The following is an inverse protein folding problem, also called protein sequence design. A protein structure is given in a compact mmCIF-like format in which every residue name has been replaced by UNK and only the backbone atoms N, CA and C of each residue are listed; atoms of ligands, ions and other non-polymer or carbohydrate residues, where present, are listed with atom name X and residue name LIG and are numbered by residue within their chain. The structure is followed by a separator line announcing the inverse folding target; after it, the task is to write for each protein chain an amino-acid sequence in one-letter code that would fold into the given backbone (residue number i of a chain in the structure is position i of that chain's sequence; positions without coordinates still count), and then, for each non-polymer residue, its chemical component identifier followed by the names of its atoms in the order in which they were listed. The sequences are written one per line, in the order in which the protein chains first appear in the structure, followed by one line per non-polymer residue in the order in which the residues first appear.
data_IF_016422829904
#
_entry.id   IF_016422829904
#
_cell.length_a   1.000
_cell.length_b   1.000
_cell.length_c   1.000
_cell.angle_alpha   90.00
_cell.angle_beta   90.00
_cell.angle_gamma   90.00
#
_symmetry.space_group_name_H-M   'P 1'
#
loop_
_entity.id
_entity.type
_entity.pdbx_description
1 polymer ?
#
# COMPACT_ATOMS: atom_id res chain seq x y z
N UNK A 1 -2.50 10.40 39.79
CA UNK A 1 -1.61 10.81 38.68
C UNK A 1 -1.67 10.12 37.80
N UNK A 2 -2.63 10.48 36.53
CA UNK A 2 -2.85 9.62 35.70
C UNK A 2 -1.80 10.06 34.56
N UNK A 3 -0.79 9.11 34.13
CA UNK A 3 0.19 9.09 33.09
C UNK A 3 -0.57 9.10 31.89
N UNK A 4 -0.59 10.44 31.08
CA UNK A 4 -0.74 10.55 30.06
C UNK A 4 -0.13 9.79 29.00
N UNK A 5 -0.45 8.37 28.77
CA UNK A 5 0.32 7.10 27.66
C UNK A 5 0.71 8.02 26.60
N UNK A 6 1.15 8.93 25.81
CA UNK A 6 1.19 9.79 24.66
C UNK A 6 0.82 9.12 23.31
N UNK A 7 -0.71 9.66 23.45
CA UNK A 7 -1.52 9.83 22.42
C UNK A 7 -0.84 9.04 21.10
N UNK A 8 -1.19 7.76 20.68
CA UNK A 8 -0.88 7.46 19.86
C UNK A 8 -1.63 8.29 17.99
N UNK A 9 -0.78 8.99 17.31
CA UNK A 9 -1.17 9.67 16.41
C UNK A 9 -1.17 8.41 14.99
N UNK A 10 -2.32 8.21 14.29
CA UNK A 10 -2.10 7.58 12.90
C UNK A 10 -2.28 8.54 11.79
N UNK A 11 -1.31 8.47 11.02
CA UNK A 11 -1.56 9.21 9.21
C UNK A 11 -1.61 7.54 8.64
N UNK A 12 -2.44 8.37 7.68
CA UNK A 12 -2.63 7.43 6.90
C UNK A 12 -2.21 8.09 5.16
N UNK A 13 -1.42 7.51 4.47
CA UNK A 13 -1.33 8.53 2.99
C UNK A 13 -2.06 6.90 1.94
N UNK A 14 -2.79 7.83 1.26
CA UNK A 14 -3.62 7.07 -0.07
C UNK A 14 -4.96 6.96 0.68
N UNK A 15 -5.34 7.31 1.31
CA UNK A 15 -6.70 7.32 2.47
C UNK A 15 -7.67 6.89 1.84
N UNK A 16 -7.76 7.61 -0.13
CA UNK A 16 -8.81 7.38 -0.82
C UNK A 16 -9.26 6.27 -1.55
N UNK A 17 -8.39 5.49 -1.26
CA UNK A 17 -7.83 4.21 -2.26
C UNK A 17 -8.63 3.23 -1.56
N UNK A 18 -8.71 2.21 -1.98
CA UNK A 18 -9.32 0.80 -1.52
C UNK A 18 -9.34 0.05 -0.11
N UNK A 19 -7.63 -0.02 0.39
CA UNK A 19 -7.58 -0.21 1.52
C UNK A 19 -7.20 0.99 3.05
N UNK A 20 -6.94 1.97 2.05
CA UNK A 20 -6.90 3.09 2.99
C UNK A 20 -8.94 3.68 3.61
N UNK A 21 -9.35 3.46 2.21
CA UNK A 21 -11.07 3.65 2.88
C UNK A 21 -11.33 2.79 3.92
N UNK A 22 -10.83 1.23 3.78
CA UNK A 22 -11.42 0.66 4.59
C UNK A 22 -10.59 0.66 6.08
N UNK A 23 -9.38 1.02 5.89
CA UNK A 23 -8.62 1.05 7.35
C UNK A 23 -9.10 2.27 8.37
N UNK A 24 -10.13 3.32 7.47
CA UNK A 24 -10.80 4.27 7.74
C UNK A 24 -11.65 3.72 8.80
N UNK A 25 -12.53 2.69 8.25
CA UNK A 25 -14.04 2.84 8.44
C UNK A 25 -13.64 1.67 9.91
N UNK A 26 -12.49 0.93 9.39
CA UNK A 26 -11.35 -0.15 10.98
C UNK A 26 -11.49 0.95 11.90
N UNK A 27 -10.71 2.12 11.82
CA UNK A 27 -10.07 2.64 12.60
C UNK A 27 -11.44 3.58 13.38
N UNK A 28 -12.31 4.24 12.91
CA UNK A 28 -13.52 4.53 12.82
C UNK A 28 -14.44 3.64 13.88
N UNK A 29 -14.63 2.32 14.00
CA UNK A 29 -15.56 1.14 14.57
C UNK A 29 -14.45 1.22 15.66
N UNK A 30 -13.50 1.03 16.16
CA UNK A 30 -12.09 0.92 16.67
C UNK A 30 -12.18 2.48 17.92
N UNK A 31 -12.81 3.38 17.48
CA UNK A 31 -12.87 4.64 17.91
C UNK A 31 -11.33 5.82 17.80
N UNK A 32 -10.17 4.94 17.32
CA UNK A 32 -8.87 5.47 17.29
C UNK A 32 -8.63 6.81 16.51
N UNK A 33 -8.10 7.91 16.81
CA UNK A 33 -7.87 9.27 16.33
C UNK A 33 -6.91 8.61 15.11
N UNK A 34 -6.99 9.25 14.03
CA UNK A 34 -6.01 9.16 12.74
C UNK A 34 -6.07 10.65 11.68
N UNK A 35 -5.24 10.97 11.46
CA UNK A 35 -5.01 11.71 9.97
C UNK A 35 -4.77 11.22 8.76
N UNK A 36 -6.15 11.56 7.87
CA UNK A 36 -5.51 10.83 6.65
C UNK A 36 -5.64 11.88 5.15
N UNK A 37 -4.62 11.34 5.01
CA UNK A 37 -4.67 12.17 3.69
C UNK A 37 -4.56 11.42 1.88
N UNK A 38 -4.39 12.17 1.32
CA UNK A 38 -4.04 11.50 0.02
C UNK A 38 -3.57 12.61 -1.13
N UNK A 39 -3.51 12.55 -2.59
CA UNK A 39 -2.56 13.65 -3.47
C UNK A 39 -3.27 14.88 -2.94
N UNK A 40 -4.35 15.10 -2.73
CA UNK A 40 -4.70 16.78 -2.73
C UNK A 40 -4.11 17.32 -1.48
N UNK A 41 -4.11 16.66 -0.23
CA UNK A 41 -3.61 16.80 0.67
C UNK A 41 -1.92 16.85 1.25
N UNK A 42 -1.81 16.01 0.24
CA UNK A 42 -0.01 15.27 0.69
C UNK A 42 0.36 14.83 -0.78
N UNK A 43 1.21 15.57 -1.57
CA UNK A 43 1.34 14.54 -3.13
C UNK A 43 2.50 14.30 -2.45
N UNK A 44 3.06 12.56 -2.46
CA UNK A 44 3.63 11.81 -1.60
C UNK A 44 5.23 12.05 -2.54
N UNK A 45 4.97 12.36 -3.43
CA UNK A 45 6.16 12.72 -4.60
C UNK A 45 6.99 13.80 -4.30
N UNK A 46 6.59 14.97 -3.32
CA UNK A 46 7.28 16.23 -2.83
C UNK A 46 7.14 15.79 -1.87
N UNK A 47 8.80 16.07 -1.52
CA UNK A 47 9.62 15.98 -0.07
C UNK A 47 8.76 16.98 1.11
N UNK A 48 8.69 18.64 0.21
CA UNK A 48 8.54 19.73 1.03
C UNK A 48 7.30 19.20 1.71
N UNK A 49 5.67 18.97 0.93
CA UNK A 49 4.63 18.40 1.19
C UNK A 49 4.93 17.53 2.39
N UNK A 50 5.43 16.18 2.35
CA UNK A 50 5.54 15.14 2.86
C UNK A 50 5.87 15.90 4.23
N UNK A 51 6.95 16.67 4.45
CA UNK A 51 7.91 16.94 5.75
C UNK A 51 6.88 17.84 6.33
N UNK A 52 5.75 18.86 5.46
CA UNK A 52 5.13 19.93 6.34
C UNK A 52 3.97 19.12 6.99
N UNK A 53 3.48 17.94 6.53
CA UNK A 53 2.23 17.40 7.16
C UNK A 53 2.94 16.23 8.40
N UNK A 54 4.07 15.57 8.33
CA UNK A 54 4.80 15.04 9.05
C UNK A 54 4.86 15.75 10.30
N UNK A 55 5.72 17.53 10.35
CA UNK A 55 5.64 18.50 11.05
C UNK A 55 4.00 19.07 11.97
N UNK A 56 3.42 18.73 11.20
CA UNK A 56 2.00 18.85 11.68
C UNK A 56 0.82 18.16 12.03
N UNK A 57 1.27 17.22 12.33
CA UNK A 57 0.44 15.74 12.32
C UNK A 57 1.77 15.10 13.13
N UNK A 58 2.82 15.36 13.71
CA UNK A 58 3.43 14.26 14.53
C UNK A 58 3.37 13.04 14.50
N UNK A 59 2.92 11.90 13.67
CA UNK A 59 2.71 11.00 13.72
C UNK A 59 3.55 9.82 14.00
N UNK A 60 3.17 9.13 15.10
CA UNK A 60 4.08 7.85 15.60
C UNK A 60 3.81 6.57 14.91
N UNK A 61 2.92 6.65 14.50
CA UNK A 61 2.51 5.38 13.35
C UNK A 61 2.17 5.80 12.11
N UNK A 62 2.50 5.39 10.93
CA UNK A 62 2.33 5.73 9.78
C UNK A 62 1.45 4.13 8.83
N UNK A 63 0.69 4.15 8.36
CA UNK A 63 -0.14 3.07 7.42
C UNK A 63 -0.15 3.86 5.97
N UNK A 64 1.13 3.26 4.67
CA UNK A 64 1.57 3.99 3.57
C UNK A 64 0.90 2.84 2.79
N UNK A 65 -0.27 3.62 2.40
CA UNK A 65 -1.38 2.65 1.66
C UNK A 65 -1.14 3.32 0.33
N UNK A 66 -0.69 4.51 0.21
CA UNK A 66 -0.88 4.77 -1.53
C UNK A 66 0.00 4.60 -2.06
N UNK A 67 0.23 4.27 -3.50
CA UNK A 67 0.87 3.41 -4.24
C UNK A 67 0.31 3.15 -5.87
N UNK A 68 0.70 3.39 -6.51
CA UNK A 68 0.61 3.33 -8.13
C UNK A 68 0.39 2.20 -8.46
N UNK A 69 -1.21 1.53 -8.93
CA UNK A 69 -1.33 -0.02 -8.59
C UNK A 69 -1.82 -0.41 -10.47
N UNK A 70 -1.96 0.43 -10.98
CA UNK A 70 -2.37 0.09 -12.69
C UNK A 70 -1.30 -0.79 -13.09
N UNK A 71 -1.00 -1.71 -12.98
CA UNK A 71 0.22 -2.97 -13.79
C UNK A 71 0.15 -2.86 -15.17
N UNK A 72 -0.55 -2.58 -15.97
CA UNK A 72 -0.24 -3.04 -17.36
C UNK A 72 -0.17 -1.35 -17.93
N UNK A 73 -0.90 -0.39 -17.34
CA UNK A 73 -0.34 0.97 -17.33
C UNK A 73 1.38 1.12 -17.06
N UNK A 74 1.87 0.89 -16.03
CA UNK A 74 3.13 0.85 -15.75
C UNK A 74 3.92 0.33 -16.64
N UNK A 75 4.07 -0.50 -17.67
CA UNK A 75 4.68 -1.08 -18.48
C UNK A 75 4.99 -0.02 -19.86
N UNK A 76 3.61 0.83 -19.86
CA UNK A 76 3.60 1.77 -20.81
C UNK A 76 4.02 3.14 -20.52
N UNK A 77 2.32 4.08 -20.68
CA UNK A 77 2.60 5.40 -20.17
C UNK A 77 2.44 6.06 -18.88
N UNK A 78 1.86 4.89 -17.86
CA UNK A 78 2.32 5.41 -16.92
C UNK A 78 3.20 4.79 -15.71
N UNK A 79 4.35 4.13 -16.55
CA UNK A 79 5.80 4.12 -15.89
C UNK A 79 5.99 5.43 -14.85
N UNK A 80 6.32 6.39 -15.54
CA UNK A 80 6.81 7.76 -14.98
C UNK A 80 6.20 8.01 -13.60
N UNK A 81 4.96 7.88 -13.16
CA UNK A 81 4.27 8.27 -12.63
C UNK A 81 4.39 7.16 -11.20
N UNK A 82 4.49 5.63 -11.68
CA UNK A 82 4.71 4.58 -10.96
C UNK A 82 6.06 4.68 -10.39
N UNK A 83 6.92 4.91 -11.14
CA UNK A 83 8.09 5.32 -10.42
C UNK A 83 8.37 6.71 -9.67
N UNK A 84 7.71 7.38 -9.75
CA UNK A 84 7.64 8.90 -9.00
C UNK A 84 6.91 8.52 -7.59
N UNK A 85 6.22 7.35 -7.97
CA UNK A 85 4.96 7.71 -6.62
C UNK A 85 5.09 6.30 -6.26
N UNK A 86 6.03 4.86 -6.17
CA UNK A 86 6.09 3.67 -5.81
C UNK A 86 7.33 3.64 -4.87
N UNK A 87 8.64 4.91 -5.90
CA UNK A 87 10.01 4.49 -5.21
C UNK A 87 9.87 6.15 -4.81
N UNK A 88 10.00 7.40 -5.40
CA UNK A 88 10.42 8.68 -4.90
C UNK A 88 9.32 8.82 -3.79
N UNK A 89 7.90 8.49 -4.21
CA UNK A 89 7.23 8.93 -2.96
C UNK A 89 7.58 8.23 -1.29
N UNK A 90 7.53 6.88 -2.00
CA UNK A 90 7.64 5.92 -0.61
C UNK A 90 9.02 6.34 -0.09
N UNK A 91 10.20 7.01 -0.73
CA UNK A 91 11.44 7.48 0.14
C UNK A 91 11.02 8.59 0.94
N UNK A 92 10.29 9.48 0.01
CA UNK A 92 9.92 11.14 0.98
C UNK A 92 9.05 10.41 2.56
N UNK A 93 8.38 9.07 1.86
CA UNK A 93 7.49 8.95 3.26
C UNK A 93 8.68 8.25 4.37
N UNK A 94 9.55 7.42 3.85
CA UNK A 94 10.39 6.59 4.49
C UNK A 94 11.11 7.65 5.34
N UNK A 95 11.76 8.85 4.73
CA UNK A 95 12.74 9.60 5.76
C UNK A 95 12.26 10.21 6.14
N UNK A 96 10.66 10.90 6.19
CA UNK A 96 9.98 11.68 7.27
C UNK A 96 10.00 10.75 8.36
N UNK A 97 9.34 9.03 7.84
CA UNK A 97 8.77 8.96 9.33
C UNK A 97 9.75 8.48 10.33
N UNK A 98 11.31 8.37 9.77
CA UNK A 98 12.47 8.20 10.44
C UNK A 98 13.17 9.34 11.20
N UNK A 99 13.08 10.58 10.69
CA UNK A 99 12.83 11.60 11.31
C UNK A 99 12.36 12.32 12.29
N UNK A 100 10.68 11.57 11.95
CA UNK A 100 10.01 12.03 13.07
C UNK A 100 9.77 10.96 14.05
N UNK A 101 10.55 9.60 14.15
CA UNK A 101 10.27 8.30 15.42
C UNK A 101 9.18 7.91 15.00
N UNK A 102 8.36 8.22 14.11
CA UNK A 102 7.13 7.61 13.83
C UNK A 102 7.59 5.52 13.38
N UNK A 103 7.03 4.59 13.22
CA UNK A 103 6.51 3.59 12.61
C UNK A 103 6.01 3.63 11.45
N UNK A 104 6.48 3.25 10.49
CA UNK A 104 6.35 2.49 8.92
C UNK A 104 5.56 1.43 9.16
N UNK A 105 3.97 1.26 8.61
CA UNK A 105 3.83 0.06 7.74
C UNK A 105 3.40 0.26 6.26
N UNK A 106 4.12 -0.11 5.52
CA UNK A 106 4.30 -0.18 3.95
C UNK A 106 3.80 -1.22 3.47
N UNK A 107 2.79 -1.23 2.62
CA UNK A 107 2.07 -2.07 1.34
C UNK A 107 2.94 -2.36 1.03
N UNK A 108 3.29 -3.84 0.15
CA UNK A 108 3.97 -4.13 -0.84
C UNK A 108 2.72 -5.07 -1.76
N UNK A 109 3.39 -6.11 -2.17
CA UNK A 109 3.15 -7.11 -3.33
C UNK A 109 3.85 -8.02 -3.58
N UNK A 110 2.79 -9.35 -3.97
CA UNK A 110 3.58 -10.52 -4.44
C UNK A 110 4.42 -10.57 -5.94
N UNK A 111 4.09 -9.60 -6.82
CA UNK A 111 5.14 -8.85 -8.03
C UNK A 111 6.00 -8.54 -7.02
N UNK A 112 7.03 -8.57 -6.54
CA UNK A 112 8.12 -8.76 -6.08
C UNK A 112 8.49 -10.09 -6.65
N UNK A 113 7.90 -11.21 -6.32
CA UNK A 113 8.35 -12.58 -7.03
C UNK A 113 8.48 -12.89 -8.21
N UNK A 114 9.03 -14.16 -8.81
CA UNK A 114 9.33 -14.36 -9.98
C UNK A 114 7.87 -14.74 -10.61
N UNK A 115 7.00 -15.10 -9.85
CA UNK A 115 5.61 -16.32 -10.18
C UNK A 115 6.22 -17.63 -10.75
N UNK A 116 7.58 -18.28 -10.40
CA UNK A 116 7.78 -19.52 -11.08
C UNK A 116 7.53 -20.67 -9.77
N UNK A 117 7.02 -20.22 -9.05
CA UNK A 117 6.88 -21.82 -7.94
C UNK A 117 5.46 -22.45 -8.38
N UNK A 118 6.20 -23.52 -8.27
CA UNK A 118 4.93 -24.78 -8.79
C UNK A 118 3.84 -24.35 -7.70
N UNK A 119 2.44 -24.49 -8.30
CA UNK A 119 1.41 -24.95 -7.67
C UNK A 119 1.07 -25.80 -6.53
N UNK A 120 0.48 -24.90 -5.37
CA UNK A 120 0.68 -25.17 -4.02
C UNK A 120 2.00 -24.92 -3.13
N UNK A 121 2.81 -24.35 -3.90
CA UNK A 121 3.84 -23.69 -3.03
C UNK A 121 3.72 -22.64 -2.57
N UNK A 122 4.11 -21.88 -1.50
CA UNK A 122 3.77 -20.88 -1.04
C UNK A 122 5.14 -19.75 -0.68
N UNK A 123 5.39 -18.27 -1.02
CA UNK A 123 6.33 -17.40 -1.05
C UNK A 123 6.38 -17.51 0.48
N UNK A 124 7.83 -17.71 0.57
CA UNK A 124 8.28 -17.08 2.39
C UNK A 124 8.42 -15.63 2.31
N UNK A 125 8.79 -15.37 3.93
CA UNK A 125 9.43 -13.82 3.93
C UNK A 125 10.87 -13.23 2.94
N UNK A 126 11.59 -14.69 3.08
CA UNK A 126 12.98 -14.45 2.72
C UNK A 126 13.03 -15.50 1.71
N UNK A 127 12.60 -15.45 1.42
CA UNK A 127 12.46 -16.17 -0.89
C UNK A 127 13.13 -14.67 -1.32
N UNK A 128 14.15 -14.81 -2.35
CA UNK A 128 14.69 -13.84 -2.97
C UNK A 128 13.75 -12.93 -4.29
N UNK A 129 13.62 -11.98 -3.83
CA UNK A 129 12.68 -10.78 -5.06
C UNK A 129 13.33 -11.25 -6.24
N UNK A 130 12.20 -11.26 -7.47
CA UNK A 130 13.00 -11.32 -8.88
C UNK A 130 11.96 -10.88 -9.58
N UNK A 131 11.14 -9.35 -9.87
CA UNK A 131 10.21 -9.19 -10.37
C UNK A 131 10.26 -9.09 -11.44
N UNK A 132 9.28 -9.34 -12.08
CA UNK A 132 8.67 -9.61 -14.02
C UNK A 132 8.34 -8.17 -14.79
N UNK A 133 7.52 -7.86 -13.56
CA UNK A 133 6.77 -6.37 -14.24
C UNK A 133 7.44 -5.22 -13.57
N UNK A 134 7.26 -4.19 -14.54
CA UNK A 134 7.56 -2.76 -13.91
C UNK A 134 7.19 -2.23 -12.52
N UNK A 135 6.03 -2.47 -12.31
CA UNK A 135 4.71 -2.43 -11.04
C UNK A 135 5.80 -3.10 -9.82
N UNK A 136 6.01 -4.54 -10.15
CA UNK A 136 6.76 -5.54 -9.01
C UNK A 136 8.60 -4.38 -9.47
N UNK A 137 9.01 -4.29 -10.19
CA UNK A 137 10.18 -3.47 -9.62
C UNK A 137 10.26 -2.57 -8.67
N UNK A 138 9.34 -1.73 -9.49
CA UNK A 138 9.06 -0.12 -8.59
C UNK A 138 8.77 -0.63 -7.38
N UNK A 139 7.41 -1.07 -6.59
CA UNK A 139 7.52 -1.80 -5.33
C UNK A 139 8.47 -2.58 -4.66
N UNK A 140 9.37 -3.40 -5.32
CA UNK A 140 10.33 -3.94 -4.94
C UNK A 140 11.44 -2.34 -4.31
N UNK A 141 11.91 -1.61 -5.33
CA UNK A 141 12.79 -0.55 -5.05
C UNK A 141 12.35 0.19 -3.48
N UNK A 142 11.14 0.25 -3.69
CA UNK A 142 10.01 1.06 -2.43
C UNK A 142 10.43 0.12 -1.21
N UNK A 143 11.05 -1.14 -1.29
CA UNK A 143 10.82 -1.97 -0.13
C UNK A 143 12.36 -1.94 0.68
N UNK A 144 13.00 -2.06 -0.79
CA UNK A 144 14.64 -1.52 -0.51
C UNK A 144 14.92 0.15 0.24
N UNK A 145 14.09 1.08 -0.28
CA UNK A 145 14.06 2.22 0.64
C UNK A 145 13.58 2.20 1.97
N UNK A 146 12.67 1.33 2.22
CA UNK A 146 12.11 1.54 3.44
C UNK A 146 13.23 0.92 4.45
N UNK A 147 13.59 0.06 4.08
CA UNK A 147 14.70 -0.67 4.69
C UNK A 147 16.28 -0.02 5.00
N UNK A 148 16.05 0.98 3.98
CA UNK A 148 17.54 1.75 3.90
C UNK A 148 17.21 3.01 4.79
N UNK A 149 16.11 4.18 4.50
CA UNK A 149 15.85 4.86 5.39
C UNK A 149 15.12 4.85 6.48
N UNK A 150 14.94 3.98 7.34
CA UNK A 150 13.84 3.89 8.30
C UNK A 150 14.21 2.46 9.09
N UNK A 151 14.05 2.80 10.88
CA UNK A 151 15.33 1.74 11.58
C UNK A 151 13.10 0.87 12.11
N UNK A 152 12.14 1.39 12.11
CA UNK A 152 11.11 1.22 12.65
C UNK A 152 10.36 0.58 11.73
N UNK A 153 10.27 -0.25 11.10
CA UNK A 153 8.74 -0.70 9.86
C UNK A 153 8.51 -2.14 10.01
N UNK A 154 7.17 -2.11 9.45
CA UNK A 154 6.59 -3.03 8.84
C UNK A 154 6.68 -3.05 6.95
N UNK A 155 7.06 -4.37 6.42
CA UNK A 155 6.48 -4.69 4.75
C UNK A 155 5.53 -5.49 5.02
N UNK A 156 4.80 -5.17 4.34
CA UNK A 156 3.49 -6.24 4.17
C UNK A 156 2.79 -6.48 2.52
N UNK A 157 3.79 -7.96 2.19
CA UNK A 157 3.17 -8.09 0.60
C UNK A 157 1.60 -8.68 0.76
N UNK A 158 1.07 -8.37 -0.34
CA UNK A 158 -0.30 -8.93 -0.06
C UNK A 158 -0.12 -9.05 -1.92
N UNK A 159 -1.31 -9.77 -2.07
CA UNK A 159 -1.92 -10.07 -3.63
C UNK A 159 -3.01 -10.14 -3.55
N UNK A 160 -3.85 -9.88 -5.04
CA UNK A 160 -5.59 -9.35 -5.50
C UNK A 160 -6.14 -9.18 -3.98
N UNK A 161 -5.99 -7.28 -3.84
CA UNK A 161 -6.61 -7.02 -3.11
C UNK A 161 -8.22 -6.83 -3.61
N UNK A 162 -9.29 -7.29 -3.20
CA UNK A 162 -10.94 -6.41 -3.23
C UNK A 162 -11.18 -6.05 -2.08
N UNK A 163 -12.35 -5.31 -2.25
CA UNK A 163 -13.34 -5.52 -0.92
C UNK A 163 -14.34 -4.52 -1.77
N UNK A 164 -14.83 -3.41 -0.51
CA UNK A 164 -15.89 -2.75 -0.63
C UNK A 164 -15.79 -1.33 -1.38
N UNK A 165 -14.53 -0.68 -1.14
CA UNK A 165 -14.34 0.46 -1.86
C UNK A 165 -13.41 0.40 -3.16
N UNK A 166 -13.16 1.21 -3.45
CA UNK A 166 -12.68 1.36 -4.79
C UNK A 166 -12.97 0.78 -6.07
N UNK A 167 -11.84 0.76 -6.54
CA UNK A 167 -11.53 0.06 -7.90
C UNK A 167 -11.49 -1.52 -7.73
N UNK A 168 -11.41 -2.94 -7.94
CA UNK A 168 -11.47 -3.87 -8.01
C UNK A 168 -11.94 -4.90 -9.01
N UNK A 169 -11.35 -6.40 -9.00
CA UNK A 169 -11.55 -7.18 -10.07
C UNK A 169 -12.95 -7.58 -10.27
N UNK A 170 -13.77 -7.53 -8.82
CA UNK A 170 -15.15 -7.97 -8.49
C UNK A 170 -15.80 -7.29 -9.13
N UNK A 171 -15.66 -5.76 -8.98
CA UNK A 171 -16.49 -4.97 -9.13
C UNK A 171 -16.16 -4.66 -11.10
N UNK A 172 -15.31 -4.77 -11.31
CA UNK A 172 -14.48 -4.83 -12.85
C UNK A 172 -15.90 -5.60 -13.20
N UNK A 173 -15.84 -7.04 -12.90
CA UNK A 173 -16.28 -7.89 -13.54
C UNK A 173 -17.81 -8.12 -13.93
N UNK A 174 -18.50 -7.47 -12.38
CA UNK A 174 -19.68 -7.12 -12.01
C UNK A 174 -20.31 -6.09 -13.21
N UNK A 175 -19.85 -5.32 -13.21
CA UNK A 175 -19.65 -4.17 -14.44
C UNK A 175 -19.86 -4.56 -15.82
N UNK A 176 -18.62 -4.98 -16.27
CA UNK A 176 -18.28 -5.91 -17.61
C UNK A 176 -19.65 -6.87 -17.73
N UNK A 177 -20.44 -7.72 -16.79
CA UNK A 177 -21.11 -8.82 -17.25
C UNK A 177 -23.06 -7.66 -17.56
N UNK A 178 -22.60 -6.60 -16.85
CA UNK A 178 -24.10 -5.93 -17.64
C UNK A 178 -24.12 -5.55 -19.01
N UNK A 179 -22.66 -5.33 -19.32
CA UNK A 179 -22.76 -4.74 -20.29
C UNK A 179 -22.57 -6.08 -21.60
N UNK A 180 -21.62 -7.03 -21.47
CA UNK A 180 -21.11 -8.21 -22.43
C UNK A 180 -21.18 -9.27 -21.85
N UNK A 181 -21.64 -10.21 -23.52
CA UNK A 181 -22.56 -11.77 -23.17
C UNK A 181 -21.64 -12.94 -22.69
N UNK A 182 -20.31 -12.39 -22.92
CA UNK A 182 -19.09 -13.25 -22.81
C UNK A 182 -18.13 -12.55 -22.37
N UNK A 183 -16.99 -13.02 -21.59
CA UNK A 183 -16.53 -12.21 -20.89
C UNK A 183 -14.75 -13.12 -20.84
N UNK A 184 -13.75 -12.56 -21.95
CA UNK A 184 -12.47 -13.58 -21.47
C UNK A 184 -11.56 -13.33 -20.14
N UNK A 185 -11.12 -14.25 -19.31
CA UNK A 185 -10.30 -13.61 -18.34
C UNK A 185 -9.15 -14.77 -18.01
N UNK A 186 -7.67 -14.77 -17.67
CA UNK A 186 -6.88 -15.35 -17.71
C UNK A 186 -7.24 -16.45 -16.97
N UNK A 187 -6.79 -17.71 -16.92
CA UNK A 187 -6.83 -18.39 -16.40
C UNK A 187 -5.49 -19.62 -15.40
N UNK A 188 -4.62 -18.73 -16.51
CA UNK A 188 -2.96 -19.47 -15.95
C UNK A 188 -2.58 -19.43 -14.45
N UNK A 189 -3.04 -18.08 -14.53
CA UNK A 189 -2.78 -17.05 -12.84
C UNK A 189 -3.19 -17.84 -11.63
N UNK A 190 -2.43 -18.27 -10.59
CA UNK A 190 -2.65 -18.75 -9.34
C UNK A 190 -2.24 -17.67 -8.28
N UNK A 191 -3.11 -17.56 -7.54
CA UNK A 191 -3.05 -16.74 -6.22
C UNK A 191 -4.12 -16.37 -5.32
N UNK A 192 -3.70 -15.71 -4.23
CA UNK A 192 -4.70 -15.68 -2.97
C UNK A 192 -5.43 -14.40 -2.81
N UNK A 193 -6.57 -14.27 -3.21
CA UNK A 193 -7.79 -13.29 -2.81
C UNK A 193 -7.61 -12.54 -1.49
N UNK A 194 -7.25 -11.03 -1.48
CA UNK A 194 -7.17 -10.65 -0.26
C UNK A 194 -8.17 -9.86 -0.41
N UNK A 195 -9.15 -9.74 1.41
CA UNK A 195 -10.25 -8.96 1.44
C UNK A 195 -9.63 -7.49 2.11
N UNK A 196 -9.75 -6.42 1.62
CA UNK A 196 -9.19 -5.39 2.20
C UNK A 196 -9.35 -5.31 3.86
N UNK A 197 -10.74 -5.65 4.57
CA UNK A 197 -10.99 -5.85 5.75
C UNK A 197 -10.18 -6.43 6.61
N UNK A 198 -9.79 -7.74 6.05
CA UNK A 198 -9.27 -9.15 6.68
C UNK A 198 -7.25 -8.38 6.64
N UNK A 199 -7.18 -7.72 5.90
CA UNK A 199 -5.49 -6.97 5.63
C UNK A 199 -5.91 -5.85 6.75
N UNK A 200 -6.46 -5.09 6.79
CA UNK A 200 -6.88 -3.81 7.54
C UNK A 200 -6.59 -4.28 8.91
N UNK A 201 -7.53 -5.38 9.01
CA UNK A 201 -7.08 -5.77 10.78
C UNK A 201 -5.79 -6.45 11.05
N UNK A 202 -5.23 -6.93 10.24
CA UNK A 202 -4.01 -7.90 10.52
C UNK A 202 -2.91 -6.17 9.87
N UNK A 203 -3.31 -5.43 9.71
CA UNK A 203 -2.56 -4.04 9.68
C UNK A 203 -2.45 -3.72 10.99
N UNK A 204 -3.44 -3.65 11.41
CA UNK A 204 -3.59 -2.99 13.18
C UNK A 204 -3.44 -3.65 14.22
N UNK A 205 -3.40 -4.94 14.13
CA UNK A 205 -2.66 -5.93 15.11
C UNK A 205 -1.36 -5.34 16.28
#
# INVERSE_FOLDING_TARGET
MNQLKGRKMILITGANGQLGTELRHLLDERSEEYVAVDVAEMDITNAEKVEKVFEQVKPSLVYHCAAYTAVDAAEDEGKELDFAINVIGTENVAKAAEKHGATLVYISTDYVFDGKKPVGQEWEVDDRPDPQTEYGRTKRMGEELVEKHISNFYIIRTAWVFGNYGKNFVFTMQNLAKTHQTLTVVNDQHGRPTWTRTLAEFMTY
#
